data_IF_239052880727
#
_entry.id   IF_239052880727
#
_cell.length_a   1.000
_cell.length_b   1.000
_cell.length_c   1.000
_cell.angle_alpha   90.00
_cell.angle_beta   90.00
_cell.angle_gamma   90.00
#
_symmetry.space_group_name_H-M   'P 1'
#
loop_
_entity.id
_entity.type
_entity.pdbx_description
1 polymer ?
#
# COMPACT_ATOMS: atom_id res chain seq x y z
N UNK A 1 -18.76 -1.21 -8.39
CA UNK A 1 -17.34 -0.06 -8.51
C UNK A 1 -17.29 -0.17 -10.24
N UNK A 2 -17.42 0.84 -10.76
CA UNK A 2 -16.67 0.85 -12.26
C UNK A 2 -15.64 0.57 -12.51
N UNK A 3 -15.02 0.55 -13.79
CA UNK A 3 -14.03 0.05 -14.56
C UNK A 3 -12.69 1.49 -13.66
N UNK A 4 -13.16 2.69 -14.13
CA UNK A 4 -12.42 3.82 -13.76
C UNK A 4 -11.77 3.63 -12.14
N UNK A 5 -12.98 3.39 -11.33
CA UNK A 5 -12.73 2.98 -9.58
C UNK A 5 -11.91 2.32 -9.53
N UNK A 6 -11.92 0.55 -10.02
CA UNK A 6 -11.22 -0.36 -10.08
C UNK A 6 -9.91 0.07 -10.08
N UNK A 7 -8.94 0.91 -11.51
CA UNK A 7 -8.00 1.64 -11.75
C UNK A 7 -7.64 2.65 -10.88
N UNK A 8 -8.52 3.73 -10.66
CA UNK A 8 -7.77 4.56 -9.15
C UNK A 8 -7.29 3.58 -7.86
N UNK A 9 -8.26 2.35 -7.57
CA UNK A 9 -7.60 2.12 -6.54
C UNK A 9 -6.36 1.11 -6.68
N UNK A 10 -6.43 0.45 -7.64
CA UNK A 10 -5.10 -0.04 -8.34
C UNK A 10 -4.33 0.30 -8.45
N UNK A 11 -3.92 1.53 -9.06
CA UNK A 11 -2.90 2.70 -9.03
C UNK A 11 -1.97 3.06 -7.46
N UNK A 12 -3.73 3.56 -7.13
CA UNK A 12 -3.09 3.91 -5.34
C UNK A 12 -2.09 3.12 -4.74
N UNK A 13 -3.02 1.51 -5.09
CA UNK A 13 -2.54 0.01 -3.95
C UNK A 13 -0.85 0.07 -4.83
N UNK A 14 -0.47 -0.25 -5.86
CA UNK A 14 0.37 -0.13 -6.61
C UNK A 14 1.41 0.88 -6.12
N UNK A 15 1.26 2.31 -6.26
CA UNK A 15 1.75 3.49 -5.53
C UNK A 15 2.58 3.32 -4.02
N UNK A 16 1.52 2.28 -3.28
CA UNK A 16 2.05 2.08 -1.87
C UNK A 16 2.89 1.03 -1.79
N UNK A 17 2.75 0.28 -2.82
CA UNK A 17 4.10 -1.04 -2.04
C UNK A 17 5.27 -1.03 -3.20
N UNK A 18 5.44 0.02 -4.24
CA UNK A 18 5.99 -0.11 -5.65
C UNK A 18 7.54 -0.44 -5.01
N UNK A 19 7.45 0.61 -4.05
CA UNK A 19 9.18 0.86 -3.43
C UNK A 19 9.64 -0.76 -2.84
N UNK A 20 8.28 -1.44 -2.18
CA UNK A 20 8.44 -2.71 -1.74
C UNK A 20 8.53 -3.64 -2.51
N UNK A 21 8.15 -3.58 -3.66
CA UNK A 21 8.42 -4.96 -4.53
C UNK A 21 9.55 -4.63 -5.22
N UNK A 22 9.61 -3.52 -5.71
CA UNK A 22 10.76 -3.05 -7.10
C UNK A 22 11.67 -3.36 -6.08
N UNK A 23 12.40 -3.17 -4.94
CA UNK A 23 13.45 -2.92 -4.57
C UNK A 23 14.06 -4.49 -3.36
N UNK A 24 15.21 -4.75 -3.67
CA UNK A 24 15.92 -6.12 -2.92
C UNK A 24 16.15 -5.42 -1.68
N UNK A 25 14.74 -5.49 -0.60
CA UNK A 25 14.95 -5.26 0.79
C UNK A 25 15.47 -6.82 1.94
N UNK A 26 15.88 -6.44 2.82
CA UNK A 26 16.44 -7.03 3.72
C UNK A 26 15.16 -7.23 4.82
N UNK A 27 14.44 -8.22 5.13
CA UNK A 27 13.51 -8.63 6.33
C UNK A 27 13.07 -6.62 6.94
N UNK A 28 14.64 -6.83 7.80
CA UNK A 28 14.20 -5.64 8.78
C UNK A 28 13.79 -4.42 8.10
N UNK A 29 14.71 -3.89 7.28
CA UNK A 29 14.26 -2.97 6.02
C UNK A 29 12.92 -2.94 5.50
N UNK A 30 12.22 -4.06 5.34
CA UNK A 30 10.70 -4.10 4.61
C UNK A 30 9.96 -3.94 5.91
N UNK A 31 10.31 -4.84 7.36
CA UNK A 31 9.38 -4.46 8.33
C UNK A 31 9.56 -3.02 8.59
N UNK A 32 10.06 -1.97 8.58
CA UNK A 32 10.57 -1.17 9.40
C UNK A 32 9.63 0.22 7.90
N UNK A 33 10.27 0.05 6.88
CA UNK A 33 9.26 0.62 5.93
C UNK A 33 7.68 0.47 6.01
N UNK A 34 7.23 -1.14 6.35
CA UNK A 34 5.87 -0.86 6.11
C UNK A 34 5.19 -0.30 7.12
N UNK A 35 6.09 -0.64 8.42
CA UNK A 35 5.40 0.24 9.64
C UNK A 35 5.45 1.71 9.35
N UNK A 36 6.64 2.01 8.64
CA UNK A 36 6.23 4.09 8.33
C UNK A 36 5.23 4.38 7.31
N UNK A 37 4.88 3.60 6.17
CA UNK A 37 3.88 3.51 5.58
C UNK A 37 2.48 3.54 6.15
N UNK A 38 2.32 2.02 7.47
CA UNK A 38 1.20 2.25 8.16
C UNK A 38 0.74 3.63 8.89
N UNK A 39 1.88 3.92 8.98
CA UNK A 39 1.57 5.64 10.00
C UNK A 39 1.31 6.17 9.45
N UNK A 40 1.52 6.63 8.24
CA UNK A 40 1.50 8.01 7.43
C UNK A 40 -0.39 8.07 6.99
N UNK A 41 -0.47 8.81 6.47
CA UNK A 41 -1.91 9.36 6.35
C UNK A 41 -1.81 9.27 4.44
N UNK A 42 -2.31 8.86 4.16
CA UNK A 42 -2.67 8.21 2.87
C UNK A 42 -4.26 8.71 2.14
N UNK A 43 -4.54 9.66 0.89
CA UNK A 43 -6.04 10.24 0.47
C UNK A 43 -6.03 8.78 -0.49
N UNK A 44 -7.32 7.75 0.57
CA UNK A 44 -7.60 6.86 0.05
C UNK A 44 -8.71 6.89 -0.97
N UNK A 45 -8.49 6.73 -2.31
CA UNK A 45 -9.35 6.37 -3.53
C UNK A 45 -10.95 5.66 -2.87
N UNK A 46 -11.80 6.53 -2.90
CA UNK A 46 -13.58 6.23 -2.38
C UNK A 46 -13.51 5.48 -0.89
N UNK A 47 -12.25 5.99 0.05
CA UNK A 47 -12.81 5.83 1.39
C UNK A 47 -12.15 7.05 2.37
N UNK A 48 -13.43 7.18 3.07
CA UNK A 48 -13.07 8.08 4.27
C UNK A 48 -11.98 7.83 5.22
N UNK A 49 -11.34 6.37 5.29
CA UNK A 49 -10.24 6.05 5.94
C UNK A 49 -9.25 6.59 5.14
N UNK A 50 -7.98 7.22 5.79
CA UNK A 50 -6.97 7.92 6.09
C UNK A 50 -5.18 6.63 6.34
N UNK A 51 -5.73 5.89 6.86
CA UNK A 51 -4.37 5.10 7.04
C UNK A 51 -5.04 3.34 6.58
N UNK A 52 -3.68 2.63 6.26
CA UNK A 52 -3.55 1.64 6.11
C UNK A 52 -3.25 0.37 6.74
N UNK A 53 -3.57 -0.57 7.60
CA UNK A 53 -3.24 -1.32 8.30
C UNK A 53 -1.30 -1.69 7.71
N UNK A 54 -0.80 -2.27 8.40
CA UNK A 54 0.40 -3.35 7.89
C UNK A 54 0.13 -4.43 7.49
N UNK A 55 -0.74 -5.03 8.12
CA UNK A 55 -1.54 -6.63 7.36
C UNK A 55 -1.92 -6.23 6.06
N UNK A 56 -2.51 -4.98 5.55
CA UNK A 56 -3.25 -4.71 4.23
C UNK A 56 -2.17 -4.16 3.43
N UNK A 57 -1.04 -3.74 4.04
CA UNK A 57 0.14 -3.78 2.95
C UNK A 57 0.61 -4.98 3.09
N UNK A 58 1.01 -5.72 3.37
CA UNK A 58 1.49 -7.10 3.52
C UNK A 58 0.62 -7.84 2.65
N UNK A 59 -0.76 -8.16 2.96
CA UNK A 59 -1.44 -8.69 1.81
C UNK A 59 -1.69 -8.34 0.49
N UNK A 60 -1.20 -7.38 0.06
CA UNK A 60 -0.53 -6.50 -1.23
C UNK A 60 0.24 -6.92 -2.08
N UNK A 61 1.10 -6.84 -1.42
CA UNK A 61 2.28 -7.67 -1.67
C UNK A 61 2.44 -9.12 -2.15
N UNK A 62 1.54 -9.72 -1.60
CA UNK A 62 1.38 -11.31 -2.09
C UNK A 62 0.46 -11.73 -2.96
N UNK A 63 -0.23 -10.60 -3.37
CA UNK A 63 -0.90 -10.80 -4.71
C UNK A 63 -0.29 -11.48 -5.88
#
# INVERSE_FOLDING_TARGET
MDEKQREEVALFRFGVISDLVCTRLDPGTMAEMIRSKSNQRWHIPYSNRTRISASTIRHWMRL
#
